data_IF_096720018622
#
_entry.id   IF_096720018622
#
_cell.length_a   1.000
_cell.length_b   1.000
_cell.length_c   1.000
_cell.angle_alpha   90.00
_cell.angle_beta   90.00
_cell.angle_gamma   90.00
#
_symmetry.space_group_name_H-M   'P 1'
#
loop_
_entity.id
_entity.type
_entity.pdbx_description
1 polymer ?
#
# COMPACT_ATOMS: atom_id res chain seq x y z
N UNK A 1 21.78 15.70 15.52
CA UNK A 1 22.54 14.60 15.02
C UNK A 1 22.04 13.86 14.24
N UNK A 2 23.15 13.28 13.32
CA UNK A 2 22.66 12.73 12.24
C UNK A 2 22.93 11.12 12.77
N UNK A 3 21.04 10.64 12.28
CA UNK A 3 21.19 9.02 12.79
C UNK A 3 21.83 8.28 11.42
N UNK A 4 22.75 7.20 11.30
CA UNK A 4 23.17 6.27 10.89
C UNK A 4 22.48 5.32 10.46
N UNK A 5 22.05 4.58 9.59
CA UNK A 5 20.57 3.58 9.29
C UNK A 5 21.10 2.49 9.27
N UNK A 6 22.62 2.26 9.64
CA UNK A 6 23.50 1.08 10.29
C UNK A 6 22.86 0.86 11.10
N UNK A 7 22.77 1.99 12.58
CA UNK A 7 22.08 1.45 13.69
C UNK A 7 21.18 0.73 14.02
N UNK A 8 20.36 0.94 12.68
CA UNK A 8 19.25 0.52 12.71
C UNK A 8 18.83 -1.26 11.66
N UNK A 9 20.17 -1.64 11.48
CA UNK A 9 20.31 -2.91 11.28
C UNK A 9 20.42 -4.01 11.75
N UNK A 10 19.46 -5.34 12.08
CA UNK A 10 19.80 -6.44 12.98
C UNK A 10 19.24 -7.44 12.01
N UNK A 11 19.03 -8.71 12.37
CA UNK A 11 18.98 -9.66 11.65
C UNK A 11 17.56 -10.36 12.34
N UNK A 12 16.50 -10.17 11.20
CA UNK A 12 14.93 -10.15 11.55
C UNK A 12 14.76 -11.95 11.08
N UNK A 13 14.10 -13.06 11.75
CA UNK A 13 13.98 -13.97 11.37
C UNK A 13 12.58 -13.97 10.97
N UNK A 14 12.22 -14.44 9.60
CA UNK A 14 11.17 -14.67 8.86
C UNK A 14 10.26 -15.26 9.44
N UNK A 15 10.44 -15.76 10.01
CA UNK A 15 9.10 -16.89 10.94
C UNK A 15 8.84 -15.54 12.47
N UNK A 16 8.82 -14.76 12.40
CA UNK A 16 8.74 -13.72 13.62
C UNK A 16 7.91 -12.94 12.51
N UNK A 17 7.69 -12.82 11.25
CA UNK A 17 6.94 -11.56 10.65
C UNK A 17 5.31 -12.47 10.12
N UNK A 18 4.27 -11.87 11.02
CA UNK A 18 3.05 -11.95 10.76
C UNK A 18 2.88 -12.30 9.65
N UNK A 19 2.49 -13.41 8.79
CA UNK A 19 1.55 -13.16 7.41
C UNK A 19 0.04 -13.24 7.10
N UNK A 20 -0.71 -13.53 8.40
CA UNK A 20 -2.12 -13.59 8.83
C UNK A 20 -2.74 -12.03 9.86
N UNK A 21 -3.29 -11.36 9.57
CA UNK A 21 -4.01 -10.67 10.88
C UNK A 21 -4.83 -11.91 11.85
N UNK A 22 -4.74 -11.27 13.41
CA UNK A 22 -4.76 -11.84 14.35
C UNK A 22 -7.07 -12.25 14.23
N UNK A 23 -7.76 -13.13 13.96
CA UNK A 23 -9.21 -12.80 13.73
C UNK A 23 -10.03 -11.95 14.60
N UNK A 24 -9.53 -11.41 15.87
CA UNK A 24 -9.77 -10.34 16.81
C UNK A 24 -8.79 -9.33 16.58
N UNK A 25 -9.37 -8.46 15.94
CA UNK A 25 -8.23 -7.05 15.11
C UNK A 25 -7.29 -6.59 16.15
N UNK A 26 -8.13 -6.33 17.70
CA UNK A 26 -7.14 -5.63 18.53
C UNK A 26 -6.94 -6.53 19.53
N UNK A 27 -6.74 -7.77 19.63
CA UNK A 27 -6.14 -9.04 20.49
C UNK A 27 -4.52 -8.77 19.85
N UNK A 28 -3.75 -7.48 18.80
CA UNK A 28 -2.79 -7.34 18.71
C UNK A 28 -2.09 -6.89 19.67
N UNK A 29 -0.78 -7.86 19.93
CA UNK A 29 0.13 -7.90 20.64
C UNK A 29 0.93 -6.17 20.75
N UNK A 30 1.13 -5.63 22.16
CA UNK A 30 1.19 -4.10 22.40
C UNK A 30 2.76 -4.49 23.19
N UNK A 31 3.86 -3.71 22.75
CA UNK A 31 5.37 -3.11 23.19
C UNK A 31 5.27 -1.55 23.55
N UNK A 32 5.08 -1.34 24.96
CA UNK A 32 5.15 -0.36 25.73
C UNK A 32 6.57 0.17 25.88
N UNK A 33 6.92 1.02 25.63
CA UNK A 33 8.64 1.64 25.77
C UNK A 33 8.81 2.46 26.53
N UNK A 34 8.77 3.02 27.69
CA UNK A 34 9.52 4.05 28.81
C UNK A 34 10.91 4.61 28.82
N UNK A 35 10.86 5.61 27.66
CA UNK A 35 12.02 5.97 26.90
C UNK A 35 12.71 6.88 28.24
N UNK A 36 12.46 7.03 29.24
CA UNK A 36 12.58 7.67 30.60
C UNK A 36 13.31 6.93 31.47
N UNK A 37 12.64 5.85 31.52
CA UNK A 37 12.95 4.44 32.55
C UNK A 37 13.87 3.62 31.83
N UNK A 38 13.94 3.93 30.25
CA UNK A 38 14.70 2.44 29.76
C UNK A 38 14.25 1.18 29.52
N UNK A 39 12.91 1.49 30.00
CA UNK A 39 11.96 0.13 30.35
C UNK A 39 10.84 -0.70 29.15
N UNK A 40 10.93 -1.73 28.90
CA UNK A 40 9.95 -2.13 27.92
C UNK A 40 9.09 -3.59 28.65
N UNK A 41 7.69 -3.43 28.33
CA UNK A 41 6.89 -4.23 28.78
C UNK A 41 5.73 -4.60 27.87
N UNK A 42 5.45 -5.59 27.47
CA UNK A 42 4.56 -6.32 26.52
C UNK A 42 3.13 -6.25 27.53
N UNK A 43 2.38 -6.14 26.07
CA UNK A 43 0.67 -6.30 26.73
C UNK A 43 0.01 -6.58 25.54
N UNK A 44 -1.20 -6.02 25.76
CA UNK A 44 -2.56 -6.21 24.61
C UNK A 44 -2.82 -5.29 24.31
N UNK A 45 -3.10 -4.40 22.87
CA UNK A 45 -3.78 -3.35 22.53
C UNK A 45 -4.97 -3.04 22.81
N UNK A 46 -6.14 -3.61 24.12
CA UNK A 46 -7.16 -3.15 24.64
C UNK A 46 -6.54 -2.80 25.56
N UNK A 47 -4.95 -3.17 26.24
CA UNK A 47 -5.09 -1.99 27.90
C UNK A 47 -4.26 -0.94 27.20
N UNK A 48 -4.15 -0.55 25.65
CA UNK A 48 -3.37 0.74 25.47
C UNK A 48 -3.69 1.76 26.49
N UNK A 49 -5.12 2.17 26.70
CA UNK A 49 -5.51 3.22 27.66
C UNK A 49 -4.83 3.19 28.89
N UNK A 50 -4.50 1.99 29.62
CA UNK A 50 -3.87 1.92 31.12
C UNK A 50 -2.59 2.60 31.10
N UNK A 51 -1.98 2.50 29.65
CA UNK A 51 -0.34 3.18 29.64
C UNK A 51 0.02 4.92 29.66
N UNK A 52 -1.72 5.21 29.59
CA UNK A 52 -1.25 6.89 30.02
C UNK A 52 -1.84 7.11 30.76
N UNK A 53 -0.96 8.12 31.59
CA UNK A 53 -1.23 9.18 32.56
C UNK A 53 -2.04 10.28 32.36
N UNK A 54 -2.09 10.57 31.46
CA UNK A 54 -3.14 11.36 31.04
C UNK A 54 -3.75 11.36 29.73
N UNK A 55 -4.96 11.14 29.58
CA UNK A 55 -5.62 11.23 27.84
C UNK A 55 -4.80 12.23 26.90
N UNK A 56 -4.10 11.05 26.30
CA UNK A 56 -3.73 12.00 24.67
C UNK A 56 -4.20 12.09 23.81
N UNK A 57 -4.26 13.10 22.82
CA UNK A 57 -4.90 13.33 21.68
C UNK A 57 -4.44 12.62 20.64
N UNK A 58 -5.17 11.53 20.42
CA UNK A 58 -4.50 10.11 19.35
C UNK A 58 -5.35 10.71 17.85
N UNK A 59 -4.34 10.77 16.85
CA UNK A 59 -4.67 10.76 15.73
C UNK A 59 -4.51 9.10 14.70
N UNK A 60 -5.02 9.41 13.85
CA UNK A 60 -5.44 7.95 13.09
C UNK A 60 -5.56 8.03 11.94
N UNK A 61 -5.05 7.60 11.19
CA UNK A 61 -5.51 7.43 9.78
C UNK A 61 -6.70 6.78 9.49
N UNK A 62 -7.94 7.55 8.83
CA UNK A 62 -9.16 7.43 8.46
C UNK A 62 -9.17 7.03 7.06
N UNK A 63 -8.33 6.49 5.81
CA UNK A 63 -8.01 6.52 4.91
C UNK A 63 -9.16 5.33 4.48
N UNK A 64 -9.39 4.78 3.75
CA UNK A 64 -9.73 3.70 3.19
C UNK A 64 -8.69 3.36 2.03
N UNK A 65 -8.99 2.25 2.41
CA UNK A 65 -7.85 1.01 1.39
C UNK A 65 -8.67 0.62 0.09
N UNK A 66 -8.39 1.42 -0.84
CA UNK A 66 -9.13 0.58 -2.17
C UNK A 66 -8.40 -0.27 -2.83
N UNK A 67 -8.63 -1.83 -3.50
CA UNK A 67 -7.63 -2.46 -4.33
C UNK A 67 -6.72 -2.00 -5.33
N UNK A 68 -6.07 -1.15 -5.06
CA UNK A 68 -5.24 -0.21 -6.23
C UNK A 68 -4.42 -0.88 -6.92
N UNK A 69 -4.16 -2.10 -6.73
CA UNK A 69 -3.04 -3.01 -7.46
C UNK A 69 -4.28 -3.76 -8.40
N UNK A 70 -4.05 -3.86 -9.88
CA UNK A 70 -4.50 -4.39 -10.60
C UNK A 70 -3.66 -4.91 -11.86
N UNK A 71 -3.45 -5.97 -12.26
CA UNK A 71 -3.31 -6.65 -13.58
C UNK A 71 -3.77 -6.82 -14.82
N UNK A 72 -3.01 -6.33 -16.03
CA UNK A 72 -3.55 -6.45 -17.09
C UNK A 72 -2.76 -7.24 -18.36
N UNK A 73 -3.48 -7.43 -19.21
CA UNK A 73 -2.35 -8.07 -20.55
C UNK A 73 -2.62 -6.72 -21.96
N UNK A 74 -1.61 -6.28 -21.72
CA UNK A 74 -0.79 -5.48 -23.60
C UNK A 74 -1.81 -6.14 -24.11
N UNK A 75 -2.71 -5.59 -25.62
CA UNK A 75 -3.49 -6.47 -27.05
C UNK A 75 -2.38 -6.56 -27.87
N UNK A 76 -1.10 -5.92 -27.77
CA UNK A 76 -0.69 -6.35 -28.87
C UNK A 76 0.18 -7.27 -29.09
N UNK A 77 0.75 -7.98 -27.96
CA UNK A 77 1.76 -8.71 -27.62
C UNK A 77 1.02 -10.03 -26.20
N UNK A 78 0.13 -9.40 -25.12
CA UNK A 78 -0.10 -10.25 -24.51
C UNK A 78 0.51 -10.52 -22.97
N UNK A 79 1.73 -9.27 -23.07
CA UNK A 79 2.67 -9.37 -22.27
C UNK A 79 1.62 -8.81 -21.02
N UNK A 80 1.74 -9.48 -19.78
CA UNK A 80 1.75 -8.92 -18.33
C UNK A 80 2.19 -7.95 -17.84
N UNK A 81 1.00 -6.85 -17.17
CA UNK A 81 1.42 -6.02 -16.26
C UNK A 81 0.90 -5.51 -15.22
N UNK A 82 1.50 -4.98 -14.18
CA UNK A 82 0.97 -4.48 -13.17
C UNK A 82 1.21 -3.20 -13.11
N UNK A 83 -0.28 -3.09 -12.52
CA UNK A 83 -0.39 -1.10 -12.23
C UNK A 83 -0.85 -1.44 -10.92
N UNK A 84 -0.16 -0.05 -10.06
CA UNK A 84 -1.45 0.68 -9.25
C UNK A 84 -1.64 1.73 -9.32
N UNK A 85 -2.83 1.71 -9.01
CA UNK A 85 -3.54 3.04 -8.83
C UNK A 85 -3.27 3.93 -7.53
N UNK A 86 -2.62 5.04 -8.13
CA UNK A 86 -2.15 6.27 -7.13
C UNK A 86 -2.84 7.00 -7.38
N UNK A 87 -3.95 8.06 -8.20
CA UNK A 87 -4.44 9.30 -8.46
C UNK A 87 -5.69 9.27 -9.10
N UNK A 88 -6.58 9.31 -9.05
CA UNK A 88 -8.05 9.84 -9.71
C UNK A 88 -7.98 11.08 -10.09
N UNK A 89 -7.00 11.10 -11.41
CA UNK A 89 -7.79 12.74 -12.46
C UNK A 89 -9.23 13.09 -12.99
N UNK A 90 -10.00 12.00 -13.10
CA UNK A 90 -11.03 12.60 -13.70
C UNK A 90 -12.15 11.40 -13.79
N UNK A 91 -13.54 11.14 -14.20
CA UNK A 91 -13.87 9.74 -14.36
C UNK A 91 -13.14 9.25 -15.52
N UNK A 92 -12.77 7.70 -14.93
CA UNK A 92 -12.10 7.14 -15.65
C UNK A 92 -10.87 7.02 -15.88
N UNK A 93 -10.07 8.18 -15.37
CA UNK A 93 -8.59 8.80 -15.76
C UNK A 93 -7.87 8.38 -14.83
N UNK A 94 -6.48 7.49 -14.29
CA UNK A 94 -5.94 7.55 -13.41
C UNK A 94 -4.42 8.02 -13.52
N UNK A 95 -3.63 8.27 -12.41
CA UNK A 95 -2.28 7.95 -12.82
C UNK A 95 -2.30 6.51 -12.12
N UNK A 96 -1.19 6.06 -12.58
CA UNK A 96 -1.19 4.55 -11.97
C UNK A 96 0.47 4.20 -12.14
N UNK A 97 1.44 4.18 -10.90
CA UNK A 97 2.57 3.37 -11.33
C UNK A 97 2.77 1.77 -11.79
N UNK A 98 3.18 2.07 -13.28
CA UNK A 98 3.53 0.48 -13.78
C UNK A 98 5.08 0.26 -14.26
N UNK A 99 5.66 -0.59 -14.31
CA UNK A 99 6.97 -0.93 -15.04
C UNK A 99 6.91 -0.93 -16.51
N UNK A 100 7.54 -1.18 -17.52
CA UNK A 100 7.69 -1.18 -18.37
C UNK A 100 7.79 0.15 -19.78
N UNK A 101 7.99 -0.37 -20.76
CA UNK A 101 7.98 0.72 -21.94
C UNK A 101 6.84 0.58 -22.58
N UNK A 102 6.07 1.48 -22.57
CA UNK A 102 4.51 1.04 -23.28
C UNK A 102 4.29 2.46 -24.67
N UNK A 103 3.61 2.53 -25.54
CA UNK A 103 3.61 3.62 -26.80
C UNK A 103 2.06 3.92 -26.25
N UNK A 104 1.80 5.43 -26.19
CA UNK A 104 0.52 5.89 -26.40
C UNK A 104 -0.36 5.48 -27.20
N UNK A 105 -1.33 5.18 -26.68
CA UNK A 105 -2.52 4.42 -27.48
C UNK A 105 -2.35 3.05 -27.49
N UNK A 106 -1.55 2.45 -26.52
CA UNK A 106 -1.94 0.92 -26.09
C UNK A 106 -2.68 0.91 -25.04
N UNK A 107 -3.99 -0.51 -25.55
CA UNK A 107 -4.84 -0.96 -25.30
C UNK A 107 -4.65 -2.33 -24.22
N UNK A 108 -5.21 -1.94 -22.96
CA UNK A 108 -4.21 -3.24 -21.84
C UNK A 108 -5.90 -3.93 -21.56
N UNK A 109 -6.25 -5.41 -21.76
CA UNK A 109 -7.32 -5.63 -20.93
C UNK A 109 -7.00 -6.11 -19.72
N UNK A 110 -7.86 -6.23 -18.97
CA UNK A 110 -8.20 -6.69 -17.91
C UNK A 110 -8.84 -7.97 -17.82
N UNK A 111 -8.22 -9.07 -17.04
CA UNK A 111 -8.72 -10.39 -17.23
C UNK A 111 -9.85 -9.97 -16.02
N UNK A 112 -10.95 -10.95 -16.96
CA UNK A 112 -12.37 -11.59 -16.03
C UNK A 112 -13.13 -10.04 -15.94
N UNK A 113 -12.81 -9.28 -17.07
CA UNK A 113 -13.67 -7.84 -16.39
C UNK A 113 -13.36 -7.31 -18.36
N UNK A 114 -14.87 -6.53 -18.49
CA UNK A 114 -15.60 -5.82 -19.70
C UNK A 114 -14.98 -4.28 -19.56
N UNK A 115 -13.58 -4.26 -18.39
CA UNK A 115 -13.08 -2.82 -18.81
C UNK A 115 -11.80 -3.11 -19.55
N UNK A 116 -11.66 -2.33 -20.02
CA UNK A 116 -10.17 -1.95 -20.89
C UNK A 116 -9.64 -0.32 -20.42
N UNK A 117 -8.40 -0.05 -20.48
CA UNK A 117 -7.70 0.67 -20.34
C UNK A 117 -6.68 1.31 -21.52
N UNK A 118 -6.47 2.62 -21.48
CA UNK A 118 -5.62 3.08 -22.82
C UNK A 118 -4.55 3.86 -22.33
N UNK A 119 -3.59 3.29 -22.95
CA UNK A 119 -2.24 4.32 -22.20
C UNK A 119 -2.08 5.63 -23.09
N UNK A 120 -2.20 6.55 -21.98
CA UNK A 120 -2.32 7.71 -22.59
C UNK A 120 -0.95 8.56 -22.70
N UNK A 121 0.08 8.76 -21.76
CA UNK A 121 1.28 9.30 -21.29
C UNK A 121 1.90 9.06 -20.38
N UNK A 122 2.74 8.99 -20.19
CA UNK A 122 4.38 8.58 -19.30
C UNK A 122 5.00 10.22 -19.04
N UNK A 123 5.08 10.73 -16.93
CA UNK A 123 5.53 11.32 -17.14
C UNK A 123 6.20 10.54 -15.91
N UNK A 124 7.51 10.69 -15.62
CA UNK A 124 8.90 10.41 -14.67
C UNK A 124 8.31 8.52 -14.80
N UNK A 125 7.96 8.43 -13.69
CA UNK A 125 7.61 7.03 -13.07
C UNK A 125 6.12 6.74 -13.33
N UNK A 126 5.38 7.35 -13.70
CA UNK A 126 3.69 7.50 -13.26
C UNK A 126 3.41 7.80 -14.82
N UNK A 127 2.45 6.72 -14.88
CA UNK A 127 1.88 6.34 -16.57
C UNK A 127 0.35 7.05 -16.00
N UNK A 128 -0.15 7.60 -17.22
CA UNK A 128 -1.89 8.00 -17.24
C UNK A 128 -2.43 7.28 -17.78
N UNK A 129 -3.64 6.43 -17.47
CA UNK A 129 -4.39 5.53 -18.10
C UNK A 129 -5.58 6.09 -18.05
N UNK A 130 -6.33 5.93 -19.19
CA UNK A 130 -8.16 6.28 -19.07
C UNK A 130 -8.90 4.52 -19.62
N UNK A 131 -9.64 4.36 -18.36
CA UNK A 131 -10.00 3.34 -18.16
C UNK A 131 -11.82 3.49 -19.51
N UNK A 132 -11.96 2.65 -19.85
CA UNK A 132 -13.65 2.66 -20.31
C UNK A 132 -14.43 0.94 -20.34
N UNK A 133 -15.46 0.46 -20.21
CA UNK A 133 -16.28 -0.35 -20.52
C UNK A 133 -15.80 -0.70 -21.83
N UNK A 134 -15.94 -1.75 -22.56
CA UNK A 134 -16.24 -2.54 -23.67
C UNK A 134 -17.81 -2.29 -23.62
N UNK A 135 -18.33 -1.89 -24.46
CA UNK A 135 -20.02 -2.45 -24.96
C UNK A 135 -19.89 -4.03 -25.34
#
# INVERSE_FOLDING_TARGET
MKTNLSNFDFDLPLDLIAQKPLPERDQSRLLVVDRKKGTLCHDIFPNLSRHFIVPPLMVFNNTQVIPAKIFANLEQNGKFVELILTRKISSGTWEVLMKGKIKPGTKLNFQGSLLVGYFIKRNAERAVIEFSSQQ
#
